data_IF_533506397691
#
_entry.id   IF_533506397691
#
_cell.length_a   1.000
_cell.length_b   1.000
_cell.length_c   1.000
_cell.angle_alpha   90.00
_cell.angle_beta   90.00
_cell.angle_gamma   90.00
#
_symmetry.space_group_name_H-M   'P 1'
#
loop_
_entity.id
_entity.type
_entity.pdbx_description
1 polymer ?
#
# COMPACT_ATOMS: atom_id res chain seq x y z
N UNK A 1 8.00 -11.21 10.22
CA UNK A 1 6.62 -10.92 11.37
C UNK A 1 5.31 -11.87 10.54
N UNK A 2 5.19 -13.30 11.54
CA UNK A 2 4.30 -13.99 11.08
C UNK A 2 2.99 -13.39 10.51
N UNK A 3 2.41 -14.40 9.94
CA UNK A 3 1.66 -14.42 8.85
C UNK A 3 -0.05 -14.81 9.63
N UNK A 4 -0.07 -13.61 10.69
CA UNK A 4 -1.11 -13.77 12.08
C UNK A 4 -2.00 -13.00 11.47
N UNK A 5 -1.94 -11.89 11.23
CA UNK A 5 -2.80 -10.70 10.75
C UNK A 5 -3.87 -11.01 10.09
N UNK A 6 -4.80 -11.63 9.61
CA UNK A 6 -5.88 -12.69 8.80
C UNK A 6 -6.83 -13.24 9.96
N UNK A 7 -6.18 -13.72 10.99
CA UNK A 7 -6.81 -14.12 11.90
C UNK A 7 -7.61 -12.96 12.69
N UNK A 8 -6.17 -12.49 13.95
CA UNK A 8 -6.01 -11.15 14.14
C UNK A 8 -7.43 -10.23 13.79
N UNK A 9 -7.19 -9.93 13.00
CA UNK A 9 -8.47 -8.83 12.36
C UNK A 9 -10.14 -9.26 12.30
N UNK A 10 -9.77 -11.18 11.98
CA UNK A 10 -11.19 -11.52 11.78
C UNK A 10 -11.87 -11.47 13.77
N UNK A 11 -10.99 -12.02 14.26
CA UNK A 11 -10.94 -11.86 15.60
C UNK A 11 -11.70 -10.59 16.15
N UNK A 12 -11.51 -9.44 16.00
CA UNK A 12 -11.53 -8.40 16.06
C UNK A 12 -12.92 -8.06 15.45
N UNK A 13 -12.95 -8.08 13.82
CA UNK A 13 -13.77 -7.57 13.52
C UNK A 13 -15.33 -8.64 13.86
N UNK A 14 -15.03 -9.17 14.23
CA UNK A 14 -16.50 -10.20 14.47
C UNK A 14 -16.69 -10.21 15.86
N UNK A 15 -15.58 -9.33 16.79
CA UNK A 15 -15.65 -9.67 18.45
C UNK A 15 -15.95 -10.90 18.49
N UNK A 16 -14.91 -12.11 18.27
CA UNK A 16 -15.12 -13.55 18.24
C UNK A 16 -14.44 -13.79 19.89
N UNK A 17 -15.61 -14.33 20.81
CA UNK A 17 -14.78 -14.84 22.29
C UNK A 17 -14.50 -16.29 22.08
N UNK A 18 -12.92 -16.21 22.10
CA UNK A 18 -12.63 -17.45 22.57
C UNK A 18 -12.43 -17.87 23.55
N UNK A 19 -12.78 -19.82 23.79
CA UNK A 19 -12.54 -20.16 25.16
C UNK A 19 -11.31 -21.31 25.03
N UNK A 20 -10.51 -21.11 26.13
CA UNK A 20 -9.95 -22.13 26.61
C UNK A 20 -10.44 -23.32 27.05
N UNK A 21 -9.85 -24.41 26.45
CA UNK A 21 -9.93 -26.08 26.95
C UNK A 21 -8.88 -26.51 28.15
N UNK A 22 -8.30 -25.97 28.15
CA UNK A 22 -7.32 -26.27 29.27
C UNK A 22 -6.62 -24.84 30.36
N UNK A 23 -5.39 -24.58 31.03
CA UNK A 23 -5.38 -23.54 31.90
C UNK A 23 -4.77 -22.03 31.45
N UNK A 24 -5.43 -21.92 30.05
CA UNK A 24 -5.30 -20.54 29.37
C UNK A 24 -3.46 -20.16 29.05
N UNK A 25 -2.42 -21.05 29.32
CA UNK A 25 -1.33 -21.08 29.38
C UNK A 25 -0.89 -21.64 27.84
N UNK A 26 -1.35 -21.97 27.22
CA UNK A 26 -0.89 -22.94 26.09
C UNK A 26 0.25 -22.27 25.36
N UNK A 27 1.33 -23.40 25.35
CA UNK A 27 2.23 -22.75 24.47
C UNK A 27 1.74 -22.69 22.79
N UNK A 28 2.48 -21.17 22.09
CA UNK A 28 1.82 -20.50 20.88
C UNK A 28 3.07 -20.85 20.12
N UNK A 29 3.67 -22.12 19.40
CA UNK A 29 4.41 -22.28 18.29
C UNK A 29 3.88 -22.23 16.97
N UNK A 30 4.90 -21.97 15.99
CA UNK A 30 4.43 -22.23 14.83
C UNK A 30 3.88 -23.40 14.49
N UNK A 31 4.20 -24.90 14.75
CA UNK A 31 3.56 -25.69 14.43
C UNK A 31 1.77 -26.47 15.53
N UNK A 32 1.90 -25.48 16.22
CA UNK A 32 0.57 -25.61 17.25
C UNK A 32 0.08 -24.49 17.60
N UNK A 33 0.11 -23.50 16.79
CA UNK A 33 -0.53 -22.43 16.76
C UNK A 33 -2.35 -22.10 16.61
N UNK A 34 -2.49 -23.32 16.37
CA UNK A 34 -4.17 -23.34 15.83
C UNK A 34 -4.75 -24.39 16.80
N UNK A 35 -4.12 -25.03 17.69
CA UNK A 35 -4.39 -25.38 18.62
C UNK A 35 -5.63 -24.83 19.65
N UNK A 36 -5.20 -23.83 20.19
CA UNK A 36 -5.98 -22.73 21.03
C UNK A 36 -5.99 -21.65 20.33
N UNK A 37 -7.53 -20.72 19.83
CA UNK A 37 -7.62 -19.81 19.73
C UNK A 37 -7.36 -18.87 20.50
N UNK A 38 -7.90 -19.22 21.60
CA UNK A 38 -7.82 -18.17 22.55
C UNK A 38 -6.38 -17.87 23.06
N UNK A 39 -5.26 -18.63 23.45
CA UNK A 39 -4.40 -18.18 23.73
C UNK A 39 -3.21 -17.65 22.47
N UNK A 40 -4.07 -17.94 21.45
CA UNK A 40 -3.00 -17.12 20.43
C UNK A 40 -3.63 -15.81 19.96
N UNK A 41 -4.83 -15.61 20.56
CA UNK A 41 -5.57 -14.21 20.21
C UNK A 41 -4.90 -13.65 21.33
N UNK A 42 -4.57 -13.77 22.75
CA UNK A 42 -4.11 -13.06 23.86
C UNK A 42 -2.89 -12.63 23.52
N UNK A 43 -1.85 -13.83 22.88
CA UNK A 43 -0.85 -13.79 22.58
C UNK A 43 -0.54 -12.49 21.33
N UNK A 44 -1.66 -11.78 20.35
CA UNK A 44 -1.42 -11.76 19.89
C UNK A 44 -1.51 -9.88 20.13
N UNK A 45 -2.37 -10.12 21.41
CA UNK A 45 -2.64 -9.08 22.25
C UNK A 45 -1.63 -8.49 22.81
N UNK A 46 -0.69 -9.14 23.47
CA UNK A 46 0.38 -9.14 24.58
C UNK A 46 1.40 -8.48 23.05
N UNK A 47 1.81 -9.10 22.33
CA UNK A 47 2.78 -8.41 21.37
C UNK A 47 2.89 -7.47 20.91
N UNK A 48 1.28 -6.53 20.88
CA UNK A 48 1.09 -4.91 20.83
C UNK A 48 0.25 -5.30 19.61
N UNK A 49 -0.34 -6.10 18.51
CA UNK A 49 -1.21 -6.44 17.69
C UNK A 49 -2.40 -5.51 18.14
N UNK A 50 -2.54 -4.20 17.29
CA UNK A 50 -3.71 -3.63 17.98
C UNK A 50 -4.65 -3.06 16.40
N UNK A 51 -5.61 -2.91 16.60
CA UNK A 51 -7.00 -2.70 15.07
C UNK A 51 -6.31 -1.71 14.18
N UNK A 52 -5.56 -0.64 15.17
CA UNK A 52 -4.73 0.53 14.06
C UNK A 52 -3.40 0.46 13.72
N UNK A 53 -2.92 -0.91 14.14
CA UNK A 53 -1.22 -1.47 13.53
C UNK A 53 -1.72 -2.87 12.20
N UNK A 54 -2.95 -3.23 11.76
CA UNK A 54 -3.41 -3.58 11.46
C UNK A 54 -3.36 -3.42 10.03
N UNK A 55 -2.52 -2.87 9.09
CA UNK A 55 -3.25 -2.59 7.37
C UNK A 55 -3.41 -3.12 6.88
N UNK A 56 -4.93 -3.22 6.91
CA UNK A 56 -5.25 -3.57 4.92
C UNK A 56 -4.64 -3.82 4.31
N UNK A 57 -4.77 -4.92 4.00
CA UNK A 57 -3.53 -5.44 2.42
C UNK A 57 -3.73 -4.17 1.24
N UNK A 58 -2.77 -4.75 0.16
CA UNK A 58 -3.30 -4.40 -0.96
C UNK A 58 -4.92 -4.21 -1.37
N UNK A 59 -6.02 -3.22 -1.27
CA UNK A 59 -6.78 -2.64 -1.73
C UNK A 59 -6.81 -4.13 -2.71
N UNK A 60 -7.84 -4.54 -3.41
CA UNK A 60 -8.39 -5.39 -4.43
C UNK A 60 -8.90 -4.63 -5.33
N UNK A 61 -8.52 -4.32 -6.50
CA UNK A 61 -9.26 -3.52 -7.60
C UNK A 61 -10.86 -3.73 -7.78
N UNK A 62 -11.42 -4.33 -7.08
CA UNK A 62 -13.10 -4.55 -7.26
C UNK A 62 -13.70 -3.02 -7.51
N UNK A 63 -14.05 -3.00 -8.74
CA UNK A 63 -15.44 -2.42 -9.07
C UNK A 63 -15.73 -0.96 -8.37
N UNK A 64 -15.25 0.19 -8.42
CA UNK A 64 -16.00 0.89 -7.83
C UNK A 64 -17.68 0.80 -7.75
N UNK A 65 -18.04 0.38 -6.85
CA UNK A 65 -19.16 0.76 -6.56
C UNK A 65 -19.81 2.20 -6.40
N UNK A 66 -20.50 2.90 -6.82
CA UNK A 66 -20.84 4.57 -7.01
C UNK A 66 -20.43 4.94 -5.33
N UNK A 67 -19.21 5.75 -5.00
CA UNK A 67 -19.15 6.88 -4.05
C UNK A 67 -19.55 7.69 -4.96
N UNK A 68 -19.78 9.17 -3.86
CA UNK A 68 -20.33 10.15 -4.51
C UNK A 68 -18.99 10.78 -5.00
N UNK A 69 -18.81 10.72 -6.37
CA UNK A 69 -17.78 11.36 -7.21
C UNK A 69 -17.08 12.39 -6.58
N UNK A 70 -15.86 12.21 -5.72
CA UNK A 70 -14.88 12.61 -5.60
C UNK A 70 -14.05 13.49 -6.97
N UNK A 71 -14.12 14.96 -7.03
CA UNK A 71 -13.89 15.38 -8.16
C UNK A 71 -12.65 15.13 -8.75
N UNK A 72 -12.48 15.16 -9.47
CA UNK A 72 -11.20 14.24 -10.53
C UNK A 72 -10.17 15.16 -9.93
N UNK A 73 -8.99 14.41 -8.75
CA UNK A 73 -7.98 15.38 -8.81
C UNK A 73 -7.41 15.84 -10.14
N UNK A 74 -7.11 17.53 -9.97
CA UNK A 74 -6.45 18.42 -11.15
C UNK A 74 -5.33 17.88 -11.21
N UNK A 75 -4.50 16.65 -12.44
CA UNK A 75 -3.48 15.98 -12.68
C UNK A 75 -2.47 17.05 -12.95
N UNK A 76 -3.40 18.39 -14.01
CA UNK A 76 -2.67 19.64 -14.34
C UNK A 76 -1.42 20.16 -13.63
N UNK A 77 -2.23 20.51 -11.76
CA UNK A 77 -1.16 20.98 -11.06
C UNK A 77 0.14 20.18 -10.52
N UNK A 78 -0.11 18.79 -10.66
CA UNK A 78 0.96 17.52 -10.38
C UNK A 78 1.91 17.71 -11.34
N UNK A 79 1.58 18.00 -12.64
CA UNK A 79 2.33 17.92 -13.80
C UNK A 79 3.25 18.94 -13.96
N UNK A 80 2.31 20.41 -14.09
CA UNK A 80 3.21 21.48 -13.29
C UNK A 80 4.41 21.46 -12.31
N UNK A 81 3.97 21.06 -11.16
CA UNK A 81 5.61 21.11 -10.01
C UNK A 81 6.34 19.82 -10.65
N UNK A 82 5.85 18.60 -11.24
CA UNK A 82 6.49 17.70 -12.08
C UNK A 82 7.91 18.41 -12.78
N UNK A 83 6.98 19.17 -13.75
CA UNK A 83 8.16 19.74 -14.74
C UNK A 83 8.71 21.12 -14.14
N UNK A 84 8.55 21.99 -13.16
CA UNK A 84 9.00 22.82 -12.34
C UNK A 84 10.17 22.47 -11.79
N UNK A 85 10.09 21.73 -10.65
CA UNK A 85 11.06 20.75 -10.21
C UNK A 85 12.23 19.99 -11.17
N UNK A 86 11.80 19.25 -12.71
CA UNK A 86 12.87 19.09 -13.30
C UNK A 86 13.52 19.81 -13.92
N UNK A 87 12.88 21.28 -14.17
CA UNK A 87 14.04 22.57 -15.06
C UNK A 87 14.41 23.09 -13.95
N UNK A 88 14.39 23.13 -12.47
CA UNK A 88 15.45 23.50 -11.95
C UNK A 88 16.29 22.80 -11.90
N UNK A 89 16.10 21.27 -11.76
CA UNK A 89 17.56 20.44 -11.48
C UNK A 89 18.05 21.09 -13.15
N UNK A 90 18.02 20.99 -14.01
CA UNK A 90 18.48 20.80 -15.08
C UNK A 90 19.11 22.04 -15.30
N UNK A 91 18.80 22.82 -15.11
CA UNK A 91 19.23 24.42 -14.57
C UNK A 91 20.36 24.29 -13.67
N UNK A 92 20.56 23.65 -12.59
CA UNK A 92 20.98 23.98 -11.23
C UNK A 92 21.82 22.40 -10.84
N UNK A 93 21.83 21.61 -11.78
CA UNK A 93 22.79 20.79 -11.71
C UNK A 93 23.32 19.79 -13.00
N UNK A 94 24.55 20.32 -13.03
CA UNK A 94 25.53 20.03 -14.24
C UNK A 94 25.77 18.11 -14.30
N UNK A 95 25.43 17.52 -12.83
CA UNK A 95 25.42 15.63 -12.95
C UNK A 95 24.07 15.56 -13.72
N UNK A 96 22.98 16.10 -13.21
CA UNK A 96 21.62 15.23 -13.78
C UNK A 96 21.48 15.67 -15.34
N UNK A 97 22.24 17.12 -15.82
CA UNK A 97 22.20 17.37 -17.51
C UNK A 97 22.92 15.98 -18.20
N UNK A 98 23.99 15.78 -17.38
CA UNK A 98 25.08 14.91 -18.23
C UNK A 98 24.26 13.90 -18.41
N UNK A 99 23.63 13.34 -17.70
CA UNK A 99 22.69 11.87 -17.42
C UNK A 99 21.59 11.67 -18.00
N UNK A 100 20.69 13.10 -18.49
CA UNK A 100 19.57 13.21 -18.98
C UNK A 100 19.52 13.29 -20.34
N UNK A 101 20.82 13.75 -21.04
CA UNK A 101 20.41 14.97 -21.86
C UNK A 101 20.11 13.38 -23.33
N UNK A 102 21.02 11.77 -23.13
CA UNK A 102 20.55 11.24 -24.08
C UNK A 102 18.89 10.46 -23.76
N UNK A 103 18.45 10.71 -22.56
CA UNK A 103 16.70 10.37 -22.38
C UNK A 103 16.15 11.50 -22.95
N UNK A 104 16.61 12.41 -22.98
CA UNK A 104 15.72 13.66 -23.74
C UNK A 104 15.97 13.44 -25.59
N UNK A 105 15.85 12.46 -26.01
CA UNK A 105 15.43 12.45 -27.29
C UNK A 105 14.03 12.55 -28.31
N UNK A 106 13.56 13.51 -28.54
CA UNK A 106 12.63 13.83 -29.53
C UNK A 106 11.31 13.85 -28.99
N UNK A 107 10.51 14.79 -28.96
CA UNK A 107 8.61 14.52 -29.04
C UNK A 107 8.47 13.72 -30.59
N UNK A 108 7.66 12.78 -30.46
CA UNK A 108 7.13 12.17 -31.73
C UNK A 108 5.99 13.03 -32.39
N UNK A 109 7.19 13.03 -33.43
CA UNK A 109 6.46 13.80 -34.93
C UNK A 109 5.58 12.90 -35.61
N UNK A 110 3.99 12.94 -35.34
CA UNK A 110 3.43 12.09 -36.22
C UNK A 110 3.45 13.15 -37.29
N UNK A 111 3.43 12.53 -38.40
CA UNK A 111 2.59 12.66 -39.95
C UNK A 111 1.52 14.10 -40.49
N UNK A 112 1.89 14.40 -41.39
CA UNK A 112 0.39 15.45 -41.98
C UNK A 112 0.91 16.45 -43.00
N UNK A 113 0.64 15.77 -44.41
CA UNK A 113 0.53 16.69 -45.35
C UNK A 113 1.77 17.77 -45.91
N UNK A 114 2.49 17.72 -46.99
CA UNK A 114 2.72 18.92 -48.26
C UNK A 114 2.43 18.51 -49.11
N UNK A 115 1.46 18.81 -50.01
CA UNK A 115 1.10 18.72 -51.20
C UNK A 115 1.86 19.67 -52.10
N UNK A 116 2.21 18.75 -52.99
CA UNK A 116 2.15 19.20 -54.45
C UNK A 116 2.86 18.16 -55.68
#
# INVERSE_FOLDING_TARGET
>A
VLRQRGFFRRSIQKQIDYKCLREEKCQVVRLNRNRCQYCRFRKCLQVGMSKDSVRYGRVPKRSREKQPEAKPRDTTEMYDMIVSITQAHLTHCAYTQAKTQGLLRKPFVGVGDEQS
#
